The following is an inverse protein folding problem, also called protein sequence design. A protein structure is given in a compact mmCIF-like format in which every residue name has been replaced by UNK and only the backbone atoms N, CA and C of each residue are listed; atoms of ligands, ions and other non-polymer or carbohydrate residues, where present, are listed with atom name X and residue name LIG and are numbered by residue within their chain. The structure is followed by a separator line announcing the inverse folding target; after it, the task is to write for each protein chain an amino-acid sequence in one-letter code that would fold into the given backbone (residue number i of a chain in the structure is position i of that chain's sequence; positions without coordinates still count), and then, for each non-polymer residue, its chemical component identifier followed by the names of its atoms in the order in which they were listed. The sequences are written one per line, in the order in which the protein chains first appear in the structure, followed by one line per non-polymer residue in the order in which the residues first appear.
data_IF_047908053889
#
_entry.id   IF_047908053889
#
_cell.length_a   1.000
_cell.length_b   1.000
_cell.length_c   1.000
_cell.angle_alpha   90.00
_cell.angle_beta   90.00
_cell.angle_gamma   90.00
#
_symmetry.space_group_name_H-M   'P 1'
#
loop_
_entity.id
_entity.type
_entity.pdbx_description
1 polymer ?
#
# COMPACT_ATOMS: atom_id res chain seq x y z
N UNK A 1 7.80 -18.10 -12.97
CA UNK A 1 7.64 -17.55 -11.91
C UNK A 1 7.85 -15.83 -11.77
N UNK A 2 8.82 -15.88 -12.08
CA UNK A 2 9.90 -14.55 -11.58
C UNK A 2 9.14 -13.38 -12.16
N UNK A 3 8.91 -13.57 -14.04
CA UNK A 3 8.50 -12.50 -14.58
C UNK A 3 6.30 -11.88 -14.04
N UNK A 4 5.76 -13.36 -14.11
CA UNK A 4 4.34 -12.91 -13.22
C UNK A 4 4.45 -12.62 -12.11
N UNK A 5 5.32 -12.43 -11.17
CA UNK A 5 5.06 -12.05 -9.77
C UNK A 5 5.28 -10.76 -10.46
N UNK A 6 6.50 -10.58 -10.86
CA UNK A 6 6.60 -8.92 -11.18
C UNK A 6 6.08 -8.16 -11.81
N UNK A 7 5.37 -8.57 -12.91
CA UNK A 7 4.29 -7.73 -13.02
C UNK A 7 3.17 -7.69 -12.25
N UNK A 8 2.67 -8.78 -10.91
CA UNK A 8 1.71 -8.53 -9.94
C UNK A 8 2.34 -7.39 -9.20
N UNK A 9 3.72 -7.30 -8.98
CA UNK A 9 4.34 -6.24 -7.74
C UNK A 9 3.97 -5.05 -8.72
N UNK A 10 4.44 -4.83 -10.03
CA UNK A 10 4.07 -3.49 -10.37
C UNK A 10 2.67 -3.03 -10.56
N UNK A 11 1.89 -3.72 -11.28
CA UNK A 11 0.94 -3.53 -11.18
C UNK A 11 -0.17 -3.33 -9.98
N UNK A 12 -0.15 -3.81 -9.07
CA UNK A 12 -0.85 -3.67 -7.78
C UNK A 12 0.06 -2.78 -6.72
N UNK A 13 1.33 -2.81 -6.49
CA UNK A 13 1.97 -1.87 -5.53
C UNK A 13 2.75 -0.71 -6.53
N UNK A 14 2.84 -0.87 -7.73
CA UNK A 14 3.35 0.74 -8.19
C UNK A 14 2.40 1.56 -8.87
N UNK A 15 1.14 1.09 -9.62
CA UNK A 15 -0.15 1.84 -10.08
C UNK A 15 -0.93 1.95 -8.99
N UNK A 16 -1.09 1.17 -8.18
CA UNK A 16 -2.57 1.09 -7.38
C UNK A 16 -2.45 1.73 -5.65
N UNK A 17 -0.97 1.47 -5.64
CA UNK A 17 -0.30 1.92 -4.02
C UNK A 17 0.81 2.90 -4.33
N UNK A 18 2.14 2.69 -4.63
CA UNK A 18 2.97 4.19 -4.66
C UNK A 18 2.34 5.43 -5.37
N UNK A 19 2.11 4.96 -6.47
CA UNK A 19 1.45 6.39 -7.19
C UNK A 19 0.59 6.95 -6.97
N UNK A 20 -0.70 5.97 -5.95
CA UNK A 20 -2.06 6.50 -5.72
C UNK A 20 -1.19 7.31 -4.71
N UNK A 21 -0.24 7.01 -3.56
CA UNK A 21 -0.08 8.03 -2.75
C UNK A 21 0.82 9.26 -2.72
N UNK A 22 1.56 8.81 -4.29
CA UNK A 22 2.26 9.98 -4.60
C UNK A 22 1.01 11.21 -4.96
N UNK A 23 -0.24 11.11 -6.09
CA UNK A 23 -1.02 11.96 -6.39
C UNK A 23 -1.86 12.41 -4.99
N UNK A 24 -2.16 11.55 -3.83
CA UNK A 24 -2.55 12.08 -2.57
C UNK A 24 -1.40 12.87 -1.97
N UNK A 25 -0.52 12.81 -1.45
CA UNK A 25 0.43 13.42 -0.76
C UNK A 25 0.35 14.71 -1.75
N UNK A 26 1.01 15.24 -3.14
CA UNK A 26 0.94 16.15 -3.80
C UNK A 26 -0.35 16.85 -3.58
N UNK A 27 -1.40 15.90 -4.00
CA UNK A 27 -2.67 16.72 -4.19
C UNK A 27 -3.86 15.83 -3.82
N UNK A 28 -4.38 16.40 -2.66
CA UNK A 28 -5.29 15.44 -2.19
C UNK A 28 -6.62 15.77 -2.45
N UNK A 29 -6.98 16.18 -3.26
CA UNK A 29 -8.34 16.91 -3.95
C UNK A 29 -8.14 16.26 -5.11
N UNK A 30 -7.62 15.81 -5.72
CA UNK A 30 -7.42 15.15 -6.67
C UNK A 30 -7.27 13.98 -7.00
N UNK A 31 -6.40 13.39 -5.80
CA UNK A 31 -6.64 11.92 -5.17
C UNK A 31 -8.04 11.50 -4.92
N UNK A 32 -8.89 12.62 -4.07
CA UNK A 32 -10.27 12.50 -4.18
C UNK A 32 -11.17 12.40 -5.05
N UNK A 33 -10.93 13.05 -6.13
CA UNK A 33 -11.70 13.07 -7.55
C UNK A 33 -11.04 11.57 -8.05
N UNK A 34 -10.39 11.07 -8.01
CA UNK A 34 -9.70 9.92 -8.64
C UNK A 34 -10.36 8.77 -7.89
N UNK A 35 -10.83 8.91 -6.91
CA UNK A 35 -11.18 7.80 -5.68
C UNK A 35 -10.00 6.94 -5.03
N UNK A 36 -9.09 7.98 -5.34
CA UNK A 36 -7.68 6.83 -4.34
C UNK A 36 -7.34 7.21 -3.04
N UNK A 37 -8.37 8.21 -2.50
CA UNK A 37 -8.45 8.77 -1.39
C UNK A 37 -9.82 9.26 -0.61
N UNK A 38 -10.83 9.27 0.41
CA UNK A 38 -11.52 9.96 0.28
C UNK A 38 -11.86 11.56 0.26
N UNK A 39 -13.13 12.08 -0.19
CA UNK A 39 -12.80 13.49 -0.30
C UNK A 39 -12.83 14.35 0.84
N UNK A 40 -12.00 15.15 1.46
CA UNK A 40 -11.87 16.01 2.48
C UNK A 40 -13.67 16.28 3.16
N UNK A 41 -14.28 17.00 2.45
CA UNK A 41 -15.92 16.92 2.86
C UNK A 41 -16.46 15.55 3.28
N UNK A 42 -15.81 14.64 3.09
CA UNK A 42 -16.56 13.12 3.25
C UNK A 42 -16.10 12.53 4.30
N UNK A 43 -15.33 13.02 4.84
CA UNK A 43 -14.48 12.58 6.40
C UNK A 43 -13.72 13.33 7.21
N UNK A 44 -13.93 13.14 8.43
CA UNK A 44 -13.75 13.98 10.06
C UNK A 44 -12.09 14.52 9.58
N UNK A 45 -12.28 16.08 9.59
CA UNK A 45 -10.64 16.59 9.73
C UNK A 45 -9.59 15.70 10.31
N UNK A 46 -9.90 15.10 11.64
CA UNK A 46 -8.95 14.43 12.40
C UNK A 46 -8.35 13.04 11.70
N UNK A 47 -9.25 12.70 10.77
CA UNK A 47 -9.09 11.23 9.81
C UNK A 47 -8.22 12.02 8.53
N UNK A 48 -8.72 13.22 7.80
CA UNK A 48 -8.41 13.59 7.26
C UNK A 48 -6.44 14.29 7.26
N UNK A 49 -6.71 14.83 8.11
CA UNK A 49 -5.01 15.04 8.98
C UNK A 49 -4.05 13.84 9.29
N UNK A 50 -4.72 12.50 9.87
CA UNK A 50 -3.91 11.43 9.61
C UNK A 50 -3.79 10.80 8.37
N UNK A 51 -4.76 10.39 7.59
CA UNK A 51 -4.27 10.10 6.17
C UNK A 51 -3.23 10.95 5.43
N UNK A 52 -3.29 12.43 5.25
CA UNK A 52 -1.99 13.21 5.07
C UNK A 52 -1.11 12.74 5.39
N UNK A 53 -0.99 12.65 6.81
CA UNK A 53 0.45 12.12 6.93
C UNK A 53 0.74 11.01 6.75
N UNK A 54 -0.21 9.89 6.51
CA UNK A 54 0.26 8.46 5.53
C UNK A 54 0.69 8.25 4.29
N UNK A 55 -0.16 9.09 3.83
CA UNK A 55 0.10 9.75 2.26
C UNK A 55 1.80 10.00 2.33
N UNK A 56 2.09 10.89 2.81
CA UNK A 56 3.26 11.61 2.70
C UNK A 56 4.54 10.68 3.49
N UNK A 57 4.19 9.66 4.35
CA UNK A 57 5.37 8.78 5.42
C UNK A 57 5.52 7.42 4.23
N UNK A 58 4.37 7.19 3.45
CA UNK A 58 3.75 6.02 2.02
C UNK A 58 4.77 6.29 1.47
N UNK A 59 4.88 7.75 0.67
CA UNK A 59 5.39 8.03 -0.35
C UNK A 59 6.86 7.71 -0.11
N UNK A 60 7.27 7.71 0.63
CA UNK A 60 9.08 7.29 1.42
C UNK A 60 9.24 6.50 1.22
N UNK A 61 8.21 5.69 1.51
CA UNK A 61 8.31 4.06 2.14
C UNK A 61 7.94 2.59 1.41
N UNK A 62 7.04 3.14 0.44
CA UNK A 62 6.38 1.80 0.02
C UNK A 62 7.20 1.92 -1.55
N UNK A 63 7.59 2.41 -2.00
CA UNK A 63 8.25 2.46 -3.11
C UNK A 63 9.31 1.32 -3.63
N UNK A 64 9.90 0.45 -2.23
CA UNK A 64 10.69 -0.46 -2.58
C UNK A 64 10.14 -2.11 -2.64
N UNK A 65 8.66 -2.02 -2.47
CA UNK A 65 8.00 -3.25 -3.52
C UNK A 65 7.89 -3.30 -5.11
N UNK A 66 7.40 -1.93 -5.44
CA UNK A 66 7.77 -1.57 -6.85
C UNK A 66 8.84 -2.10 -7.67
N UNK A 67 10.06 -1.80 -6.52
CA UNK A 67 11.20 -1.94 -7.33
C UNK A 67 12.01 -3.20 -6.72
N UNK A 68 11.34 -4.09 -6.01
CA UNK A 68 11.51 -5.17 -6.26
C UNK A 68 10.82 -6.07 -7.03
N UNK A 69 9.73 -5.91 -7.67
CA UNK A 69 8.84 -6.02 -8.71
C UNK A 69 9.86 -6.03 -10.27
N UNK A 70 10.54 -4.85 -10.41
CA UNK A 70 11.14 -4.76 -11.28
C UNK A 70 12.62 -5.19 -11.28
N UNK A 71 13.42 -5.04 -10.37
CA UNK A 71 13.86 -6.33 -10.38
C UNK A 71 13.88 -7.55 -10.66
N UNK A 72 13.07 -8.06 -10.22
CA UNK A 72 12.49 -9.74 -10.15
C UNK A 72 12.45 -9.97 -12.00
N UNK A 73 11.80 -8.55 -12.85
CA UNK A 73 11.57 -9.04 -14.48
C UNK A 73 12.98 -9.05 -14.58
N UNK A 74 14.22 -8.25 -14.06
CA UNK A 74 14.72 -8.51 -14.98
C UNK A 74 16.33 -9.62 -13.94
N UNK A 75 15.54 -10.07 -13.27
CA UNK A 75 16.48 -11.40 -12.26
C UNK A 75 17.23 -11.00 -12.09
N UNK A 76 17.25 -9.72 -11.26
CA UNK A 76 18.12 -9.27 -10.13
C UNK A 76 18.38 -9.89 -8.98
N UNK A 77 19.67 -10.66 -8.39
CA UNK A 77 18.96 -11.56 -6.70
C UNK A 77 18.71 -10.46 -5.73
N UNK A 78 19.18 -9.02 -5.85
CA UNK A 78 18.72 -7.53 -5.29
C UNK A 78 17.16 -7.69 -4.98
N UNK A 79 16.34 -8.44 -5.78
CA UNK A 79 14.90 -8.16 -5.73
C UNK A 79 14.80 -8.73 -4.28
N UNK A 80 15.30 -9.72 -3.50
CA UNK A 80 14.76 -10.81 -2.34
C UNK A 80 14.70 -9.71 -0.84
N UNK A 81 16.21 -8.86 -0.82
CA UNK A 81 16.39 -7.90 -0.07
C UNK A 81 15.11 -6.47 -0.41
N UNK A 82 14.66 -5.96 -1.64
CA UNK A 82 13.10 -5.26 -1.36
C UNK A 82 12.25 -6.28 -1.13
N UNK A 83 12.24 -7.05 -1.69
CA UNK A 83 11.12 -7.64 -1.20
C UNK A 83 10.40 -7.92 0.03
N UNK A 84 11.86 -8.46 0.88
CA UNK A 84 10.91 -8.31 2.27
C UNK A 84 11.00 -7.04 3.06
N UNK A 85 11.74 -5.36 2.69
CA UNK A 85 11.25 -4.69 2.83
C UNK A 85 10.32 -4.30 2.63
N UNK A 86 10.00 -4.08 1.30
CA UNK A 86 8.97 -3.56 0.93
C UNK A 86 7.44 -4.39 1.00
N UNK A 87 7.84 -6.08 1.35
CA UNK A 87 6.38 -6.84 1.98
C UNK A 87 6.68 -6.13 3.55
N UNK A 88 7.38 -6.46 4.24
CA UNK A 88 7.54 -5.72 5.56
C UNK A 88 6.34 -4.65 5.51
N UNK A 89 6.92 -3.51 4.38
CA UNK A 89 6.01 -2.29 4.69
C UNK A 89 4.88 -2.31 4.64
N UNK A 90 4.46 -3.42 3.36
CA UNK A 90 2.74 -3.14 2.58
C UNK A 90 2.13 -3.97 4.04
N UNK A 91 2.06 -5.14 4.40
CA UNK A 91 1.93 -5.67 5.66
C UNK A 91 1.63 -4.60 7.32
N UNK A 92 2.44 -4.43 7.22
CA UNK A 92 2.22 -3.48 8.24
C UNK A 92 1.35 -2.21 7.64
N UNK A 93 0.95 -1.40 6.72
CA UNK A 93 0.39 -0.38 5.78
C UNK A 93 -1.18 -0.77 5.43
N UNK A 94 -0.98 -2.18 5.35
CA UNK A 94 -2.06 -2.75 5.46
C UNK A 94 -2.55 -2.99 6.70
N UNK A 95 -1.87 -3.62 7.67
CA UNK A 95 -3.02 -3.79 8.88
C UNK A 95 -3.10 -2.80 10.00
N UNK A 96 -2.23 -1.30 9.64
CA UNK A 96 -2.58 -0.37 10.05
C UNK A 96 -4.01 0.18 9.72
N UNK A 97 -3.62 0.46 8.30
CA UNK A 97 -4.77 0.94 7.57
C UNK A 97 -6.10 0.43 8.26
N UNK A 98 -6.16 -1.01 7.81
CA UNK A 98 -7.52 -1.51 8.43
C UNK A 98 -8.07 -1.09 10.10
N UNK A 99 -6.56 -1.33 11.02
CA UNK A 99 -7.13 -1.25 12.62
C UNK A 99 -7.38 -0.17 12.88
N UNK A 100 -6.51 1.03 12.25
CA UNK A 100 -6.99 1.93 12.34
C UNK A 100 -8.35 2.97 12.45
N UNK A 101 -8.63 2.40 11.06
CA UNK A 101 -10.08 2.94 10.83
C UNK A 101 -11.17 2.10 11.44
N UNK A 102 -11.08 1.10 11.88
CA UNK A 102 -12.01 1.07 12.56
C UNK A 102 -12.06 0.85 14.20
N UNK A 103 -11.04 1.21 14.58
CA UNK A 103 -10.93 2.10 15.98
C UNK A 103 -11.40 3.65 16.10
N UNK A 104 -11.33 4.23 14.73
CA UNK A 104 -12.04 5.69 14.77
C UNK A 104 -12.98 5.11 14.60
N UNK A 105 -13.96 4.26 13.67
CA UNK A 105 -15.15 4.22 13.87
C UNK A 105 -16.22 4.15 15.02
N UNK A 106 -15.16 3.50 15.73
CA UNK A 106 -15.23 2.82 16.87
C UNK A 106 -16.13 4.00 17.99
N UNK A 107 -14.75 4.99 17.29
CA UNK A 107 -15.03 6.25 18.38
C UNK A 107 -15.60 7.21 17.83
N UNK A 108 -16.82 6.97 17.06
CA UNK A 108 -17.79 7.61 15.74
C UNK A 108 -17.01 8.87 14.85
N UNK A 109 -15.61 8.83 14.84
CA UNK A 109 -15.11 9.60 13.56
C UNK A 109 -15.18 9.14 12.45
N UNK A 110 -15.76 10.09 11.73
CA UNK A 110 -16.51 9.72 9.89
C UNK A 110 -15.30 9.33 8.96
N UNK A 111 -14.71 8.15 8.35
CA UNK A 111 -13.29 7.29 7.63
C UNK A 111 -14.14 7.27 6.33
N UNK A 112 -14.98 8.05 6.30
CA UNK A 112 -15.56 8.26 4.02
C UNK A 112 -17.25 7.50 4.21
N UNK A 113 -17.07 7.34 3.11
CA UNK A 113 -18.29 6.14 2.58
C UNK A 113 -18.38 5.32 2.99
N UNK A 114 -19.59 4.66 3.35
CA UNK A 114 -19.68 3.00 3.60
C UNK A 114 -19.46 2.05 2.35
N UNK A 115 -19.76 2.91 1.07
CA UNK A 115 -19.89 2.05 -0.30
C UNK A 115 -18.07 2.37 -0.70
N UNK A 116 -17.38 3.11 -0.18
CA UNK A 116 -16.37 3.16 -0.76
C UNK A 116 -15.06 2.75 0.23
N UNK A 117 -15.68 2.99 1.81
CA UNK A 117 -14.65 2.28 2.33
C UNK A 117 -14.85 0.31 2.60
N UNK A 118 -15.39 -0.13 1.62
CA UNK A 118 -16.01 -1.75 1.59
C UNK A 118 -14.29 -2.05 0.57
N UNK A 119 -14.42 -1.49 -0.31
CA UNK A 119 -13.32 -0.72 -1.44
C UNK A 119 -12.26 -0.90 -0.98
N UNK A 120 -11.70 0.14 -0.48
CA UNK A 120 -10.48 0.34 0.46
C UNK A 120 -10.49 -0.95 1.07
N UNK A 121 -11.01 -1.13 2.14
CA UNK A 121 -10.83 -2.41 2.53
C UNK A 121 -10.07 -3.85 2.45
N UNK A 122 -10.70 -4.24 1.04
CA UNK A 122 -10.69 -5.01 -0.05
C UNK A 122 -8.76 -5.14 -1.09
N UNK A 123 -8.94 -3.13 -0.93
CA UNK A 123 -7.37 -3.17 -1.52
C UNK A 123 -6.08 -3.01 -0.06
N UNK A 124 -6.29 -2.68 0.81
CA UNK A 124 -5.34 -3.37 1.87
C UNK A 124 -5.41 -4.71 2.06
N UNK A 125 -6.18 -5.78 2.25
CA UNK A 125 -5.66 -6.82 1.86
C UNK A 125 -5.27 -7.65 1.27
N UNK A 126 -6.06 -7.30 0.09
CA UNK A 126 -4.59 -7.95 -1.15
C UNK A 126 -3.58 -7.36 -0.68
N UNK A 127 -3.33 -6.13 -0.61
CA UNK A 127 -1.81 -5.85 -0.50
C UNK A 127 -0.95 -6.27 0.73
N UNK A 128 -1.87 -6.88 2.07
CA UNK A 128 -1.31 -7.23 3.12
C UNK A 128 -0.80 -8.81 2.49
N UNK A 129 -1.74 -9.64 1.47
CA UNK A 129 -1.44 -11.07 1.07
C UNK A 129 -0.24 -10.73 0.06
N UNK A 130 -0.56 -9.90 -0.97
CA UNK A 130 1.30 -9.34 -1.88
C UNK A 130 2.21 -9.27 -1.12
N UNK A 131 2.27 -8.70 0.16
CA UNK A 131 3.21 -8.62 1.00
C UNK A 131 3.48 -9.68 1.56
N UNK A 132 2.77 -10.68 1.97
CA UNK A 132 3.12 -12.23 2.69
C UNK A 132 3.78 -13.12 2.13
N UNK A 133 3.08 -13.38 0.37
CA UNK A 133 3.39 -13.91 -0.23
C UNK A 133 5.21 -13.68 -0.74
N UNK A 134 5.18 -12.08 -0.66
CA UNK A 134 6.58 -11.62 -1.25
C UNK A 134 7.49 -11.90 -0.25
N UNK A 135 7.31 -11.77 0.85
CA UNK A 135 8.18 -12.32 1.76
C UNK A 135 8.52 -14.11 1.35
N UNK A 136 7.52 -14.61 1.74
CA UNK A 136 7.74 -15.70 1.76
C UNK A 136 8.85 -16.17 0.41
N UNK A 137 8.59 -15.70 -0.80
CA UNK A 137 9.41 -15.89 -2.03
C UNK A 137 10.68 -15.41 -1.55
N UNK A 138 10.75 -14.19 -1.28
CA UNK A 138 12.03 -13.66 -1.32
C UNK A 138 12.54 -14.11 -0.12
N UNK A 139 12.15 -15.14 1.06
CA UNK A 139 13.11 -15.50 2.04
C UNK A 139 13.43 -17.16 1.37
N UNK A 140 12.77 -17.81 0.63
CA UNK A 140 13.12 -19.08 -0.53
C UNK A 140 14.26 -18.49 -1.15
N UNK A 141 14.67 -17.43 -1.90
CA UNK A 141 15.37 -17.12 -2.57
C UNK A 141 16.49 -16.70 -2.47
N UNK A 142 16.45 -16.06 -1.32
CA UNK A 142 17.85 -15.72 -0.31
C UNK A 142 18.80 -16.88 -0.23
N UNK A 143 20.19 -17.27 -0.34
CA UNK A 143 20.83 -17.91 -0.03
C UNK A 143 20.95 -18.72 1.29
N UNK A 144 21.30 -19.54 1.57
CA UNK A 144 21.07 -20.53 2.35
C UNK A 144 22.70 -20.59 3.29
N UNK A 145 22.63 -20.64 4.06
CA UNK A 145 24.31 -20.75 4.60
C UNK A 145 24.41 -21.92 4.72
#
# INVERSE_FOLDING_TARGET
MNLIWGIILIIFTMILGWFAQIINALSPTLAGRLGLNEPESDVDPTFFVDTRGEAIWDVMIIWTLPVAGILLILNSPLWAYFGLVGGGSYLYFAGRGIVVRLVMQRQAIRVGKSGTLKLYFLFLILWGLIAVVTIILAVAALPHP
#
